data_IF_110521588712
#
_entry.id   IF_110521588712
#
_cell.length_a   1.000
_cell.length_b   1.000
_cell.length_c   1.000
_cell.angle_alpha   90.00
_cell.angle_beta   90.00
_cell.angle_gamma   90.00
#
_symmetry.space_group_name_H-M   'P 1'
#
loop_
_entity.id
_entity.type
_entity.pdbx_description
1 polymer ?
#
# COMPACT_ATOMS: atom_id res chain seq x y z
N UNK A 1 -27.15 -29.63 -58.67
CA UNK A 1 -25.92 -29.68 -58.16
C UNK A 1 -26.50 -28.63 -57.33
N UNK A 2 -26.90 -28.90 -56.22
CA UNK A 2 -27.33 -27.91 -54.93
C UNK A 2 -25.87 -28.06 -53.68
N UNK A 3 -24.96 -28.69 -54.08
CA UNK A 3 -24.20 -28.87 -52.89
C UNK A 3 -22.76 -28.40 -52.89
N UNK A 4 -22.51 -27.92 -53.51
CA UNK A 4 -21.12 -26.76 -54.19
C UNK A 4 -21.29 -25.59 -53.46
N UNK A 5 -22.47 -25.11 -53.46
CA UNK A 5 -22.78 -23.86 -52.78
C UNK A 5 -23.15 -23.22 -50.97
N UNK A 6 -23.20 -24.27 -50.63
CA UNK A 6 -23.89 -24.87 -49.45
C UNK A 6 -22.02 -25.27 -48.44
N UNK A 7 -21.26 -25.68 -48.76
CA UNK A 7 -20.34 -26.29 -48.65
C UNK A 7 -19.15 -25.04 -48.74
N UNK A 8 -19.24 -24.05 -49.77
CA UNK A 8 -18.04 -23.25 -49.57
C UNK A 8 -19.12 -21.71 -48.93
N UNK A 9 -19.81 -21.37 -48.50
CA UNK A 9 -20.01 -20.95 -47.66
C UNK A 9 -19.93 -21.17 -46.17
N UNK A 10 -20.40 -22.73 -46.00
CA UNK A 10 -19.90 -23.26 -44.64
C UNK A 10 -18.10 -23.09 -44.39
N UNK A 11 -17.50 -23.54 -45.49
CA UNK A 11 -16.25 -23.26 -45.13
C UNK A 11 -15.43 -22.16 -44.79
N UNK A 12 -16.02 -20.59 -45.43
CA UNK A 12 -15.99 -19.50 -45.56
C UNK A 12 -16.91 -18.79 -43.92
N UNK A 13 -17.34 -19.64 -43.37
CA UNK A 13 -18.02 -19.61 -42.14
C UNK A 13 -17.12 -19.89 -41.03
N UNK A 14 -16.56 -20.92 -41.14
CA UNK A 14 -15.24 -21.77 -40.37
C UNK A 14 -14.05 -20.63 -40.16
N UNK A 15 -13.88 -20.44 -41.68
CA UNK A 15 -12.48 -19.73 -41.74
C UNK A 15 -12.36 -18.72 -41.12
N UNK A 16 -13.58 -17.56 -41.61
CA UNK A 16 -14.08 -16.23 -40.65
C UNK A 16 -14.15 -16.34 -39.09
N UNK A 17 -14.45 -17.61 -38.23
CA UNK A 17 -14.29 -17.58 -37.08
C UNK A 17 -13.13 -17.91 -36.63
N UNK A 18 -12.09 -19.15 -37.56
CA UNK A 18 -10.90 -19.53 -37.12
C UNK A 18 -10.26 -18.43 -36.90
N UNK A 19 -9.99 -17.17 -37.62
CA UNK A 19 -9.51 -16.05 -37.68
C UNK A 19 -9.98 -14.74 -36.50
N UNK A 20 -11.28 -14.99 -36.62
CA UNK A 20 -11.27 -14.27 -35.24
C UNK A 20 -10.99 -14.61 -34.08
N UNK A 21 -11.27 -15.53 -33.65
CA UNK A 21 -10.72 -16.11 -32.26
C UNK A 21 -9.28 -15.85 -32.11
N UNK A 22 -8.14 -16.55 -33.57
CA UNK A 22 -6.97 -15.91 -32.97
C UNK A 22 -6.55 -14.79 -33.08
N UNK A 23 -7.34 -13.79 -33.56
CA UNK A 23 -7.38 -11.72 -33.44
C UNK A 23 -7.44 -12.02 -31.67
N UNK A 24 -8.59 -12.34 -31.47
CA UNK A 24 -8.49 -12.60 -29.76
C UNK A 24 -7.67 -12.61 -29.16
N UNK A 25 -6.96 -13.94 -29.05
CA UNK A 25 -5.97 -14.59 -28.37
C UNK A 25 -5.12 -13.19 -28.43
N UNK A 26 -4.78 -12.95 -29.51
CA UNK A 26 -3.63 -11.68 -29.82
C UNK A 26 -3.96 -10.53 -28.87
N UNK A 27 -5.02 -10.11 -28.37
CA UNK A 27 -5.93 -8.76 -28.05
C UNK A 27 -5.53 -9.41 -26.41
N UNK A 28 -6.08 -10.51 -26.10
CA UNK A 28 -5.81 -10.87 -24.71
C UNK A 28 -4.67 -11.38 -24.31
N UNK A 29 -3.74 -11.49 -25.19
CA UNK A 29 -2.02 -11.42 -24.87
C UNK A 29 -1.36 -10.29 -24.76
N UNK A 30 -1.84 -9.18 -25.15
CA UNK A 30 -1.28 -7.89 -25.32
C UNK A 30 -2.04 -7.17 -23.96
N UNK A 31 -3.35 -7.44 -23.72
CA UNK A 31 -3.99 -7.06 -22.54
C UNK A 31 -3.09 -7.49 -21.21
N UNK A 32 -2.96 -8.81 -21.60
CA UNK A 32 -1.64 -9.08 -20.30
C UNK A 32 -0.64 -8.63 -19.72
N UNK A 33 -0.09 -8.62 -21.22
CA UNK A 33 1.31 -8.23 -21.37
C UNK A 33 1.39 -6.49 -20.60
N UNK A 34 0.58 -5.91 -21.08
CA UNK A 34 0.45 -4.12 -21.02
C UNK A 34 -0.09 -3.69 -19.40
N UNK A 35 -0.58 -5.26 -18.72
CA UNK A 35 -1.00 -5.59 -17.37
C UNK A 35 0.44 -5.62 -16.82
N UNK A 36 1.15 -6.87 -17.25
CA UNK A 36 2.27 -6.92 -16.60
C UNK A 36 3.23 -5.90 -16.47
N UNK A 37 3.32 -4.84 -17.72
CA UNK A 37 4.20 -3.43 -17.82
C UNK A 37 3.40 -2.20 -16.53
N UNK A 38 2.38 -2.12 -16.76
CA UNK A 38 1.69 -1.74 -16.20
C UNK A 38 2.27 -1.34 -14.26
N UNK A 39 1.58 -2.83 -14.24
CA UNK A 39 1.88 -3.32 -12.75
C UNK A 39 3.24 -3.19 -12.11
N UNK A 40 4.40 -3.81 -12.99
CA UNK A 40 5.38 -3.60 -13.27
C UNK A 40 6.28 -2.38 -12.72
N UNK A 41 5.72 -1.17 -13.53
CA UNK A 41 6.31 0.01 -13.32
C UNK A 41 6.03 0.19 -12.08
N UNK A 42 4.95 0.44 -11.73
CA UNK A 42 4.44 1.05 -10.21
C UNK A 42 4.97 0.04 -9.18
N UNK A 43 5.45 -1.46 -9.36
CA UNK A 43 6.27 -2.12 -8.24
C UNK A 43 7.92 -1.86 -8.57
N UNK A 44 8.64 -1.77 -9.51
CA UNK A 44 10.01 -1.05 -9.51
C UNK A 44 9.81 0.18 -8.83
N UNK A 45 9.35 0.98 -8.76
CA UNK A 45 9.67 2.14 -7.95
C UNK A 45 9.12 2.13 -6.42
N UNK A 46 8.24 0.66 -6.21
CA UNK A 46 7.89 0.21 -4.67
C UNK A 46 9.62 -0.87 -4.69
N UNK A 47 9.87 -1.26 -5.25
CA UNK A 47 11.29 -1.84 -4.75
C UNK A 47 12.62 -1.06 -4.71
N UNK A 48 12.21 -0.68 -5.50
CA UNK A 48 13.61 0.69 -5.54
C UNK A 48 13.87 1.58 -4.14
N UNK A 49 13.01 1.56 -3.56
CA UNK A 49 11.86 2.25 -2.47
C UNK A 49 12.50 1.08 -1.38
N UNK A 50 12.73 0.36 -1.04
CA UNK A 50 12.71 -0.67 -0.01
C UNK A 50 11.50 -1.45 0.41
N UNK A 51 10.43 -1.09 0.19
CA UNK A 51 8.67 -0.56 0.62
C UNK A 51 7.83 -2.14 0.28
N UNK A 52 7.49 -2.95 1.25
CA UNK A 52 6.69 -4.15 1.49
C UNK A 52 6.58 -4.84 0.41
N UNK A 53 5.43 -4.33 -0.32
CA UNK A 53 5.27 -4.91 -1.19
C UNK A 53 5.76 -4.10 -2.44
N UNK A 54 6.45 -4.77 -3.22
CA UNK A 54 7.39 -4.41 -4.61
C UNK A 54 7.16 -5.06 -6.07
N UNK A 55 7.80 -5.25 -7.28
CA UNK A 55 7.83 -5.81 -8.26
C UNK A 55 6.78 -6.77 -8.68
N UNK A 56 7.11 -7.93 -7.56
CA UNK A 56 6.62 -8.95 -8.02
C UNK A 56 4.96 -9.09 -7.57
N UNK A 57 5.19 -8.38 -6.56
CA UNK A 57 3.19 -8.08 -6.14
C UNK A 57 2.28 -7.36 -6.70
N UNK A 58 3.20 -6.15 -7.01
CA UNK A 58 2.31 -4.95 -8.54
C UNK A 58 2.08 -5.64 -9.99
N UNK A 59 3.16 -6.53 -10.53
CA UNK A 59 2.74 -6.97 -11.28
C UNK A 59 1.66 -8.00 -11.31
N UNK A 60 1.66 -9.12 -10.19
CA UNK A 60 0.73 -10.04 -10.46
C UNK A 60 -0.66 -9.75 -9.88
N UNK A 61 -0.34 -8.76 -8.96
CA UNK A 61 -2.29 -8.18 -8.81
C UNK A 61 -2.55 -7.29 -9.98
N UNK A 62 -1.95 -6.58 -10.87
CA UNK A 62 -2.44 -6.13 -12.36
C UNK A 62 -2.67 -7.39 -13.36
N UNK A 63 -1.80 -8.41 -13.49
CA UNK A 63 -2.53 -9.15 -14.50
C UNK A 63 -3.39 -9.89 -14.16
N UNK A 64 -3.42 -10.28 -12.70
CA UNK A 64 -4.79 -11.15 -12.39
C UNK A 64 -6.03 -10.15 -12.40
N UNK A 65 -5.86 -9.46 -11.97
CA UNK A 65 -7.00 -8.57 -12.09
C UNK A 65 -7.68 -8.19 -13.77
N UNK A 66 -6.66 -8.21 -14.50
CA UNK A 66 -6.51 -7.83 -16.38
C UNK A 66 -7.44 -9.11 -16.58
N UNK A 67 -6.15 -10.47 -16.11
CA UNK A 67 -7.30 -12.12 -16.68
C UNK A 67 -8.26 -12.07 -15.99
N UNK A 68 -8.78 -11.75 -14.86
CA UNK A 68 -10.47 -11.60 -14.62
C UNK A 68 -11.24 -10.92 -15.15
N UNK A 69 -10.80 -9.97 -15.88
CA UNK A 69 -11.46 -8.78 -16.59
C UNK A 69 -12.05 -9.47 -17.99
N UNK A 70 -10.94 -10.26 -18.45
CA UNK A 70 -10.78 -11.11 -19.63
C UNK A 70 -11.95 -11.99 -19.65
N UNK A 71 -11.87 -12.36 -18.74
CA UNK A 71 -13.13 -13.52 -18.36
C UNK A 71 -14.58 -13.16 -19.03
N UNK A 72 -15.21 -11.63 -17.97
CA UNK A 72 -16.41 -11.10 -18.50
C UNK A 72 -16.51 -10.58 -19.96
N UNK A 73 -15.25 -10.18 -20.37
CA UNK A 73 -14.99 -9.25 -21.85
C UNK A 73 -15.34 -10.25 -23.11
N UNK A 74 -14.71 -11.37 -23.00
CA UNK A 74 -15.07 -12.64 -23.57
C UNK A 74 -15.89 -14.01 -22.91
N UNK A 75 -17.21 -12.72 -22.61
CA UNK A 75 -17.84 -14.44 -22.21
C UNK A 75 -18.82 -15.30 -22.92
N UNK A 76 -18.80 -15.08 -23.72
CA UNK A 76 -19.43 -15.62 -25.09
C UNK A 76 -18.77 -16.55 -25.74
N UNK A 77 -17.41 -16.91 -25.67
CA UNK A 77 -16.40 -17.66 -25.64
C UNK A 77 -16.58 -18.97 -24.80
N UNK A 78 -17.58 -18.90 -23.73
CA UNK A 78 -17.68 -20.17 -22.78
C UNK A 78 -18.91 -20.05 -22.20
N UNK A 79 -20.00 -19.05 -22.32
CA UNK A 79 -21.24 -19.41 -22.36
C UNK A 79 -21.79 -20.18 -23.50
N UNK A 80 -22.46 -21.13 -23.22
CA UNK A 80 -23.15 -21.79 -24.36
C UNK A 80 -24.73 -20.74 -24.65
N UNK A 81 -24.74 -21.26 -25.83
CA UNK A 81 -25.64 -20.61 -26.88
C UNK A 81 -27.22 -20.35 -26.40
N UNK A 82 -27.14 -21.81 -25.64
CA UNK A 82 -28.84 -22.20 -25.14
C UNK A 82 -29.20 -21.33 -23.99
N UNK A 83 -28.00 -20.38 -23.09
CA UNK A 83 -28.70 -19.30 -21.94
C UNK A 83 -29.73 -18.82 -22.15
N UNK A 84 -30.74 -18.56 -21.64
CA UNK A 84 -31.73 -17.53 -22.04
C UNK A 84 -31.34 -16.09 -22.42
N UNK A 85 -31.98 -15.43 -23.63
CA UNK A 85 -31.34 -14.08 -23.49
C UNK A 85 -32.09 -12.98 -22.42
N UNK A 86 -32.62 -13.52 -21.95
CA UNK A 86 -32.46 -12.66 -20.37
C UNK A 86 -31.48 -12.72 -19.15
N UNK A 87 -30.69 -13.42 -19.50
CA UNK A 87 -28.99 -13.33 -18.88
C UNK A 87 -28.14 -12.50 -19.32
N UNK A 88 -28.09 -11.02 -18.33
CA UNK A 88 -27.23 -10.05 -19.14
C UNK A 88 -25.80 -10.65 -17.76
N UNK A 89 -24.73 -10.77 -18.46
CA UNK A 89 -23.81 -10.74 -17.51
C UNK A 89 -23.39 -9.04 -17.34
N UNK A 90 -23.27 -9.03 -15.67
CA UNK A 90 -22.60 -7.04 -15.48
C UNK A 90 -21.38 -6.97 -15.30
N UNK A 91 -20.32 -6.67 -16.27
CA UNK A 91 -19.07 -7.01 -16.07
C UNK A 91 -18.32 -5.98 -14.54
N UNK A 92 -19.60 -4.73 -14.34
CA UNK A 92 -19.22 -4.56 -13.10
C UNK A 92 -19.15 -4.82 -11.98
N UNK A 93 -19.79 -6.35 -11.96
CA UNK A 93 -19.67 -7.02 -10.55
C UNK A 93 -18.35 -8.00 -10.69
N UNK A 94 -17.73 -8.25 -12.29
CA UNK A 94 -16.49 -8.66 -11.81
C UNK A 94 -15.44 -7.54 -11.04
N UNK A 95 -15.80 -6.71 -11.64
CA UNK A 95 -14.67 -5.49 -10.85
C UNK A 95 -15.00 -5.34 -9.72
N UNK A 96 -16.35 -5.05 -9.17
CA UNK A 96 -16.59 -4.77 -7.83
C UNK A 96 -15.80 -6.26 -6.99
N UNK A 97 -15.56 -7.55 -7.39
CA UNK A 97 -15.60 -8.58 -6.95
C UNK A 97 -13.94 -8.46 -6.88
N UNK A 98 -13.03 -8.26 -7.95
CA UNK A 98 -11.83 -7.87 -7.75
C UNK A 98 -11.77 -6.79 -6.38
N UNK A 99 -12.10 -5.78 -6.60
CA UNK A 99 -11.62 -4.49 -5.85
C UNK A 99 -11.95 -4.88 -4.27
N UNK A 100 -13.28 -5.67 -4.10
CA UNK A 100 -13.72 -6.28 -2.88
C UNK A 100 -12.19 -6.94 -2.28
N UNK A 101 -11.82 -8.30 -2.99
CA UNK A 101 -10.64 -9.38 -2.51
C UNK A 101 -9.82 -8.80 -2.69
N UNK A 102 -8.92 -7.64 -3.14
CA UNK A 102 -7.96 -6.48 -2.93
C UNK A 102 -8.19 -6.09 -2.18
N UNK A 103 -9.21 -5.59 -1.07
CA UNK A 103 -9.37 -5.12 0.37
C UNK A 103 -8.55 -5.82 1.22
N UNK A 104 -8.83 -7.58 1.19
CA UNK A 104 -8.20 -8.22 2.16
C UNK A 104 -6.08 -8.48 2.30
N UNK A 105 -6.03 -8.31 1.13
CA UNK A 105 -4.64 -7.90 0.62
C UNK A 105 -4.05 -6.46 1.27
N UNK A 106 -4.88 -5.58 0.90
CA UNK A 106 -4.87 -3.83 1.44
C UNK A 106 -4.66 -4.42 2.96
N UNK A 107 -5.40 -4.91 3.52
CA UNK A 107 -5.41 -5.10 5.27
C UNK A 107 -4.26 -5.23 5.67
N UNK A 108 -4.44 -6.89 4.81
CA UNK A 108 -2.99 -7.58 5.24
C UNK A 108 -1.22 -7.03 5.54
N UNK A 109 -1.49 -5.82 4.79
CA UNK A 109 0.07 -5.19 4.66
C UNK A 109 -0.25 -3.79 5.60
N UNK A 110 -1.01 -3.61 6.27
CA UNK A 110 -1.07 -2.23 7.18
C UNK A 110 -1.29 -3.08 8.50
N UNK A 111 0.01 -2.53 9.52
CA UNK A 111 0.00 -2.95 10.77
C UNK A 111 0.52 -1.86 11.60
N UNK A 112 -0.01 -2.30 12.80
CA UNK A 112 0.84 -0.66 13.96
C UNK A 112 2.01 -1.55 14.76
N UNK A 113 2.84 -0.81 14.27
CA UNK A 113 4.12 -0.63 15.38
C UNK A 113 4.34 0.39 16.75
N UNK A 114 4.04 -0.14 17.64
CA UNK A 114 4.30 1.19 18.69
C UNK A 114 2.98 1.74 18.64
N UNK A 115 3.60 2.98 18.09
CA UNK A 115 2.53 4.73 18.50
C UNK A 115 1.91 4.80 16.46
N UNK A 116 3.06 4.28 15.83
CA UNK A 116 2.86 4.16 14.33
C UNK A 116 2.18 3.37 13.36
N UNK A 117 1.26 3.67 12.30
CA UNK A 117 0.39 3.10 11.34
C UNK A 117 1.11 2.78 10.63
N UNK A 118 1.68 1.74 9.82
CA UNK A 118 2.69 1.47 8.34
C UNK A 118 2.31 0.46 7.82
N UNK A 119 2.44 0.74 6.24
CA UNK A 119 1.41 0.32 5.11
C UNK A 119 0.02 0.74 4.59
N UNK A 120 0.12 1.95 5.04
CA UNK A 120 -1.27 2.73 4.01
C UNK A 120 -1.31 3.01 3.00
N UNK A 121 0.21 3.62 2.65
CA UNK A 121 0.55 3.93 1.38
C UNK A 121 0.62 2.73 0.26
N UNK A 122 1.08 1.32 0.63
CA UNK A 122 1.51 -0.13 0.85
C UNK A 122 -0.04 -0.45 -0.06
N UNK A 123 -0.84 -0.42 0.61
CA UNK A 123 -1.97 -0.77 0.75
C UNK A 123 -2.49 -0.12 -0.23
N UNK A 124 -2.95 1.44 -0.37
CA UNK A 124 -3.07 2.07 -1.41
C UNK A 124 -2.53 1.94 -3.31
N UNK A 125 -1.26 1.58 -3.42
CA UNK A 125 -0.60 1.12 -4.27
C UNK A 125 -1.15 -0.14 -4.97
N UNK A 126 -0.94 -0.95 -3.64
CA UNK A 126 -2.11 -2.67 -4.49
C UNK A 126 -3.01 -2.15 -4.74
N UNK A 127 -3.92 -1.19 -4.08
CA UNK A 127 -5.89 -1.33 -4.48
C UNK A 127 -5.55 -0.34 -5.90
N UNK A 128 -4.87 0.04 -6.01
CA UNK A 128 -4.38 1.27 -7.26
C UNK A 128 -4.01 0.49 -8.77
N UNK A 129 -3.39 -0.77 -8.04
CA UNK A 129 -2.54 -1.49 -9.11
C UNK A 129 -3.78 -2.66 -9.76
N UNK A 130 -4.49 -3.06 -8.98
CA UNK A 130 -5.99 -3.84 -9.41
C UNK A 130 -6.70 -2.72 -10.17
N UNK A 131 -7.41 -1.60 -9.65
CA UNK A 131 -7.75 -1.13 -10.96
C UNK A 131 -7.13 -0.66 -12.45
N UNK A 132 -6.26 -0.61 -12.09
CA UNK A 132 -5.12 -0.81 -13.12
C UNK A 132 -5.58 -1.60 -14.35
N UNK A 133 -5.66 -2.95 -13.35
CA UNK A 133 -5.29 -4.48 -14.17
C UNK A 133 -7.01 -4.36 -14.79
N UNK A 134 -7.84 -4.19 -14.28
CA UNK A 134 -9.37 -3.42 -14.70
C UNK A 134 -9.52 -2.84 -15.43
N UNK A 135 -8.45 -1.66 -16.00
CA UNK A 135 -8.79 -0.58 -16.76
C UNK A 135 -8.32 -1.46 -18.36
N UNK A 136 -7.27 -1.97 -17.95
CA UNK A 136 -6.25 -2.98 -19.04
C UNK A 136 -7.33 -3.74 -19.61
N UNK A 137 -8.17 -4.85 -18.95
CA UNK A 137 -8.73 -6.11 -18.97
C UNK A 137 -9.95 -5.91 -19.76
N UNK A 138 -10.51 -4.45 -19.70
CA UNK A 138 -11.71 -4.19 -20.75
C UNK A 138 -11.42 -3.29 -21.57
N UNK A 139 -9.66 -2.76 -22.01
CA UNK A 139 -8.95 -2.63 -23.18
C UNK A 139 -9.01 -0.94 -23.00
N UNK A 140 -9.41 0.21 -21.52
CA UNK A 140 -9.27 1.24 -21.56
C UNK A 140 -7.58 1.39 -21.14
N UNK A 141 -7.04 1.54 -22.14
CA UNK A 141 -5.86 1.88 -22.55
C UNK A 141 -5.57 3.27 -22.17
N UNK A 142 -5.93 4.06 -22.62
CA UNK A 142 -5.37 5.69 -22.13
C UNK A 142 -6.03 5.94 -20.91
N UNK A 143 -6.74 5.73 -20.08
CA UNK A 143 -7.20 5.91 -18.55
C UNK A 143 -5.75 5.25 -17.82
N UNK A 144 -5.86 3.80 -18.44
CA UNK A 144 -4.89 3.23 -17.30
C UNK A 144 -3.38 3.57 -17.67
N UNK A 145 -3.03 4.31 -18.86
CA UNK A 145 -1.71 4.81 -19.09
C UNK A 145 -1.56 5.92 -17.79
N UNK A 146 -2.41 7.20 -17.97
CA UNK A 146 -2.90 7.99 -17.22
C UNK A 146 -2.55 7.71 -15.76
N UNK A 147 -3.32 6.96 -15.49
CA UNK A 147 -3.70 6.40 -13.91
C UNK A 147 -2.30 5.73 -13.42
N UNK A 148 -1.44 5.23 -14.46
CA UNK A 148 0.13 4.79 -14.10
C UNK A 148 0.55 5.56 -14.19
N UNK A 149 1.06 6.73 -14.66
CA UNK A 149 1.76 8.18 -14.91
C UNK A 149 1.33 9.17 -13.28
N UNK A 150 0.25 8.75 -13.53
CA UNK A 150 -0.04 9.89 -12.22
C UNK A 150 0.21 8.59 -10.64
N UNK A 151 0.04 7.67 -10.76
CA UNK A 151 0.31 6.79 -9.57
C UNK A 151 2.09 7.17 -9.29
N UNK A 152 2.78 6.75 -9.99
CA UNK A 152 4.39 6.84 -10.09
C UNK A 152 4.53 8.07 -9.70
N UNK A 153 4.41 9.37 -10.04
CA UNK A 153 4.16 10.35 -10.07
C UNK A 153 3.45 10.86 -8.96
N UNK A 154 2.77 10.50 -8.23
CA UNK A 154 2.61 10.54 -6.63
C UNK A 154 3.54 9.92 -5.20
N UNK A 155 3.76 8.57 -5.83
CA UNK A 155 4.41 8.17 -5.23
C UNK A 155 5.82 8.47 -5.21
N UNK A 156 6.65 8.78 -5.93
CA UNK A 156 7.51 9.51 -6.48
C UNK A 156 7.74 11.23 -5.66
N UNK A 157 6.98 12.01 -6.32
CA UNK A 157 7.11 13.47 -6.29
C UNK A 157 6.79 13.41 -4.72
N UNK A 158 5.63 13.53 -4.30
CA UNK A 158 4.82 13.69 -3.13
C UNK A 158 5.89 13.58 -1.62
N UNK A 159 6.77 12.46 -1.63
CA UNK A 159 7.99 12.15 -1.07
C UNK A 159 9.17 13.50 -1.16
N UNK A 160 9.25 14.19 -2.19
CA UNK A 160 9.96 15.06 -2.10
C UNK A 160 9.46 16.29 -1.33
N UNK A 161 8.18 16.31 -1.84
CA UNK A 161 7.80 17.32 -0.71
C UNK A 161 7.56 16.88 0.80
N UNK A 162 7.27 15.97 1.13
CA UNK A 162 7.69 15.07 2.81
C UNK A 162 8.56 15.25 3.09
N UNK A 163 9.71 14.95 2.22
CA UNK A 163 11.49 15.52 3.09
C UNK A 163 11.61 16.85 3.40
N UNK A 164 10.52 17.89 2.92
CA UNK A 164 11.00 19.43 2.94
C UNK A 164 10.21 20.22 4.08
N UNK A 165 9.08 19.09 4.61
CA UNK A 165 7.97 19.37 5.66
C UNK A 165 8.77 19.43 6.72
N UNK A 166 8.67 20.37 7.92
CA UNK A 166 9.02 19.97 8.98
C UNK A 166 8.22 18.79 9.50
N UNK A 167 9.00 17.48 9.79
CA UNK A 167 8.21 16.40 10.13
C UNK A 167 8.55 16.65 11.65
N UNK A 168 7.10 16.02 12.40
CA UNK A 168 7.37 15.96 13.37
C UNK A 168 7.86 14.21 14.09
N UNK A 169 8.80 14.16 14.40
CA UNK A 169 9.46 13.00 15.03
C UNK A 169 9.18 12.89 16.11
N UNK A 170 8.40 11.61 16.35
CA UNK A 170 7.64 10.95 17.74
C UNK A 170 8.47 9.84 18.25
N UNK A 171 8.70 9.67 19.28
CA UNK A 171 9.70 8.55 19.96
C UNK A 171 8.24 8.44 21.37
N UNK A 172 8.73 6.91 21.48
CA UNK A 172 8.52 6.69 23.16
C UNK A 172 9.63 7.05 24.07
N UNK A 173 9.17 7.50 25.07
CA UNK A 173 10.55 7.64 26.53
C UNK A 173 10.06 7.49 27.87
N UNK A 174 10.60 6.41 28.16
CA UNK A 174 10.64 5.48 29.04
C UNK A 174 12.21 6.48 29.94
N UNK A 175 12.02 7.21 31.26
CA UNK A 175 12.77 7.30 32.05
C UNK A 175 12.52 7.01 33.40
N UNK A 176 13.52 6.29 34.27
CA UNK A 176 13.45 6.23 35.55
C UNK A 176 14.04 6.64 36.60
N UNK A 177 13.78 7.36 38.06
CA UNK A 177 14.45 7.99 38.98
C UNK A 177 14.50 7.23 39.95
N UNK A 178 15.29 7.40 41.62
CA UNK A 178 15.14 6.58 42.73
C UNK A 178 13.61 7.34 42.89
N UNK A 179 12.70 6.44 44.03
CA UNK A 179 11.78 7.13 44.71
C UNK A 179 12.08 8.48 45.59
N UNK A 180 13.09 8.73 45.95
CA UNK A 180 13.16 9.76 46.91
C UNK A 180 13.62 11.09 46.10
N UNK A 181 14.19 10.56 44.70
CA UNK A 181 14.91 12.32 43.86
C UNK A 181 14.18 11.84 42.60
N UNK A 182 12.54 11.44 42.59
CA UNK A 182 12.39 11.97 41.20
C UNK A 182 11.65 13.11 41.23
N UNK A 183 12.05 13.59 39.89
CA UNK A 183 12.02 14.40 39.81
C UNK A 183 10.51 14.59 39.35
N UNK A 184 9.56 15.40 39.74
CA UNK A 184 8.10 16.12 39.65
C UNK A 184 7.66 16.26 37.84
N UNK A 185 6.38 15.75 37.50
CA UNK A 185 6.42 16.06 36.20
C UNK A 185 6.15 17.26 35.28
N UNK A 186 6.11 18.66 36.30
CA UNK A 186 6.22 20.09 35.51
C UNK A 186 8.11 20.13 35.41
N UNK A 187 8.64 19.54 36.61
CA UNK A 187 10.31 19.92 35.94
C UNK A 187 11.07 19.06 34.93
N UNK A 188 9.91 17.74 35.05
CA UNK A 188 10.35 16.67 33.85
C UNK A 188 9.69 17.52 32.22
N UNK A 189 8.46 18.01 32.49
CA UNK A 189 8.13 18.80 30.92
C UNK A 189 8.94 19.98 31.01
N UNK A 190 9.35 20.42 31.74
CA UNK A 190 10.35 21.67 31.04
C UNK A 190 11.68 21.66 31.25
N UNK A 191 12.65 20.31 31.85
CA UNK A 191 13.60 19.75 31.22
C UNK A 191 13.72 19.31 30.05
N UNK A 192 12.09 18.74 29.17
CA UNK A 192 12.07 18.01 27.93
C UNK A 192 11.73 19.50 26.99
N UNK A 193 11.45 20.24 27.11
CA UNK A 193 10.91 21.39 26.74
C UNK A 193 12.29 22.35 26.17
N UNK A 194 13.26 22.36 27.35
CA UNK A 194 14.43 23.21 27.11
C UNK A 194 15.29 22.52 25.74
N UNK A 195 14.90 21.05 25.74
CA UNK A 195 16.05 20.76 24.06
C UNK A 195 14.59 20.19 23.32
N UNK A 196 13.27 21.35 23.26
CA UNK A 196 12.85 21.55 21.84
C UNK A 196 11.77 20.15 21.99
N UNK A 197 11.87 19.53 22.71
CA UNK A 197 10.95 18.08 23.10
C UNK A 197 9.88 18.81 24.22
N UNK A 198 8.40 18.39 22.82
CA UNK A 198 7.11 18.35 24.29
C UNK A 198 6.99 16.76 24.42
N UNK A 199 6.01 16.96 25.47
CA UNK A 199 4.82 15.15 25.84
C UNK A 199 3.45 15.18 25.79
N UNK A 200 3.62 14.29 24.87
CA UNK A 200 2.09 13.81 24.55
C UNK A 200 1.72 13.12 26.04
N UNK A 201 1.05 12.46 25.52
CA UNK A 201 0.45 11.16 26.94
C UNK A 201 1.70 11.07 28.10
N UNK A 202 1.55 10.81 29.12
CA UNK A 202 2.47 10.44 30.33
C UNK A 202 1.54 9.40 31.18
N UNK A 203 2.23 8.56 31.87
CA UNK A 203 1.52 7.37 32.61
C UNK A 203 3.08 6.96 33.62
N UNK A 204 2.43 6.81 34.58
CA UNK A 204 3.40 6.72 35.91
C UNK A 204 3.21 5.33 36.17
N UNK A 205 4.69 4.25 36.52
CA UNK A 205 4.85 3.49 36.94
C UNK A 205 5.67 3.52 38.34
N UNK A 206 5.31 2.74 39.78
CA UNK A 206 6.83 2.68 40.35
C UNK A 206 6.77 0.98 41.05
N UNK A 207 8.47 0.56 40.45
CA UNK A 207 8.66 -0.63 39.88
C UNK A 207 9.71 -0.95 40.79
N UNK A 208 9.98 -2.06 40.74
CA UNK A 208 11.00 -3.01 41.94
C UNK A 208 10.67 -2.49 43.14
N UNK A 209 9.07 -3.21 43.65
CA UNK A 209 8.75 -3.04 45.43
C UNK A 209 8.52 -1.52 45.71
N UNK A 210 8.75 -0.43 45.00
CA UNK A 210 8.40 0.68 45.33
C UNK A 210 9.76 1.54 45.10
N UNK A 211 10.73 1.12 45.18
CA UNK A 211 12.44 1.84 44.78
C UNK A 211 12.60 2.95 43.67
N UNK A 212 11.71 2.50 42.31
CA UNK A 212 11.99 3.27 41.19
C UNK A 212 10.59 4.14 40.94
N UNK A 213 10.99 5.14 40.49
CA UNK A 213 9.66 5.93 40.01
C UNK A 213 9.90 5.91 38.45
N UNK A 214 9.21 5.50 37.49
CA UNK A 214 9.27 5.61 35.87
C UNK A 214 7.87 6.02 35.39
N UNK A 215 8.56 6.90 34.81
CA UNK A 215 7.76 7.63 33.73
C UNK A 215 7.98 7.45 32.02
N UNK A 216 6.99 6.94 31.66
CA UNK A 216 6.74 6.78 30.25
C UNK A 216 5.81 7.77 29.60
N UNK A 217 6.17 7.97 28.48
CA UNK A 217 5.54 8.92 27.50
C UNK A 217 5.53 9.04 26.23
N UNK A 218 4.68 9.52 25.48
CA UNK A 218 4.96 9.51 24.04
C UNK A 218 5.92 11.36 23.59
N UNK A 219 7.15 11.23 23.32
CA UNK A 219 7.39 12.99 22.87
C UNK A 219 7.70 13.07 21.89
N UNK A 220 7.61 14.42 21.45
CA UNK A 220 7.71 14.49 19.84
C UNK A 220 8.54 15.94 19.79
N UNK A 221 9.32 15.84 18.75
CA UNK A 221 10.53 17.19 18.27
C UNK A 221 9.87 17.43 16.79
N UNK A 222 10.42 18.40 16.45
CA UNK A 222 10.70 19.47 14.83
C UNK A 222 12.36 18.97 14.43
N UNK A 223 13.01 18.96 15.79
CA UNK A 223 14.43 19.14 15.43
C UNK A 223 14.99 17.73 15.09
N UNK A 224 15.59 17.89 14.19
CA UNK A 224 16.18 16.25 13.80
C UNK A 224 16.90 15.66 14.55
N UNK A 225 17.83 16.66 15.45
CA UNK A 225 18.83 15.87 16.27
C UNK A 225 18.12 16.43 17.94
N UNK A 226 17.30 16.38 18.13
CA UNK A 226 16.27 16.85 19.30
C UNK A 226 16.49 15.34 20.35
N UNK A 227 16.19 14.55 19.59
CA UNK A 227 16.44 13.13 20.41
C UNK A 227 18.08 13.00 21.23
N UNK A 228 18.86 13.35 20.47
CA UNK A 228 20.03 12.84 20.42
C UNK A 228 20.90 13.79 22.02
N UNK A 229 20.25 15.26 21.25
CA UNK A 229 20.74 15.70 22.16
C UNK A 229 20.17 15.66 23.86
N UNK A 230 18.92 15.27 23.81
CA UNK A 230 18.26 14.90 24.94
C UNK A 230 19.03 13.49 25.56
N UNK A 231 18.77 12.73 24.64
CA UNK A 231 19.53 11.71 25.20
C UNK A 231 21.12 11.90 26.05
N UNK A 232 21.54 12.36 25.32
CA UNK A 232 22.80 13.40 25.77
C UNK A 232 22.74 13.93 27.00
N UNK A 233 22.07 14.57 27.26
CA UNK A 233 22.04 15.76 28.55
C UNK A 233 21.45 14.75 29.65
N UNK A 234 20.40 13.96 29.57
CA UNK A 234 19.81 12.70 30.51
C UNK A 234 21.01 11.60 30.55
N UNK A 235 22.02 11.41 30.09
CA UNK A 235 23.29 10.46 30.45
C UNK A 235 24.17 11.41 30.90
N UNK A 236 24.38 12.63 31.11
CA UNK A 236 24.95 13.56 32.51
C UNK A 236 24.29 13.66 33.57
N UNK A 237 22.89 13.50 33.62
CA UNK A 237 22.25 13.41 34.50
C UNK A 237 21.65 12.58 35.81
N UNK A 238 22.66 12.81 36.73
CA UNK A 238 23.38 11.69 38.31
C UNK A 238 21.82 11.27 38.43
N UNK A 239 20.57 12.28 38.57
CA UNK A 239 19.52 11.44 39.00
C UNK A 239 18.60 10.54 38.42
N UNK A 240 18.91 10.35 36.97
CA UNK A 240 18.82 9.32 36.16
C UNK A 240 19.12 8.09 36.28
N UNK A 241 18.40 6.77 36.39
CA UNK A 241 18.51 6.08 36.89
C UNK A 241 18.78 4.98 35.16
N UNK A 242 18.38 5.19 34.39
CA UNK A 242 17.86 4.52 33.61
C UNK A 242 17.00 5.52 32.37
N UNK A 243 17.22 5.54 31.26
CA UNK A 243 16.16 5.90 30.51
C UNK A 243 16.41 4.89 28.86
N UNK A 244 14.98 5.04 27.86
CA UNK A 244 15.11 4.72 26.97
C UNK A 244 14.48 6.19 26.16
N UNK A 245 15.15 5.72 25.02
CA UNK A 245 14.88 6.70 23.56
C UNK A 245 14.03 5.44 22.66
N UNK A 246 13.02 5.53 22.53
CA UNK A 246 12.67 4.89 20.99
C UNK A 246 12.16 5.39 20.36
N UNK A 247 12.91 6.12 18.97
CA UNK A 247 11.82 6.62 17.89
C UNK A 247 10.77 5.82 16.91
N UNK A 248 9.87 6.53 16.85
CA UNK A 248 8.75 5.53 15.83
C UNK A 248 9.24 5.88 14.75
N UNK A 249 10.52 5.22 14.13
CA UNK A 249 10.69 5.05 12.53
C UNK A 249 9.29 5.14 11.31
N UNK A 250 9.89 5.66 10.21
CA UNK A 250 9.12 5.46 9.12
C UNK A 250 9.40 4.30 8.57
#
# INVERSE_FOLDING_TARGET
MPGKTEQDAGDKQIAGRSARVSEDHIVMTLRLLAAVVAGGLIGLERSFRGRPAGFRTHTLVCMASSALMLVTVYEWQWVQSHVPETIRMDPTRMAQGIMTGIGFLGAGVIFKEGITVRGLTTAASIWTTAALGILIGIGFYFPAAITTLLAIFVLSAFRWVESRMPTQNYARFDVAFSRDAAMDEPALRAALAAHGVSVGQLSYRLADGGERFKYRMVIQTTRPDGFRELARSLSRNRLVLEFRIDPAGD
#
